data_IF_121358847478
#
_entry.id   IF_121358847478
#
_cell.length_a   1.000
_cell.length_b   1.000
_cell.length_c   1.000
_cell.angle_alpha   90.00
_cell.angle_beta   90.00
_cell.angle_gamma   90.00
#
_symmetry.space_group_name_H-M   'P 1'
#
loop_
_entity.id
_entity.type
_entity.pdbx_description
1 polymer ?
#
# COMPACT_ATOMS: atom_id res chain seq x y z
N UNK A 1 0.24 -8.16 0.49
CA UNK A 1 -0.72 -7.20 0.30
C UNK A 1 -2.62 -7.79 0.89
N UNK A 2 -2.97 -6.46 1.38
CA UNK A 2 -4.54 -7.33 1.74
C UNK A 2 -5.40 -6.08 1.53
N UNK A 3 -6.73 -6.58 1.19
CA UNK A 3 -7.90 -6.15 0.75
C UNK A 3 -8.82 -5.43 1.88
N UNK A 4 -9.08 -4.42 2.30
CA UNK A 4 -10.26 -4.55 3.47
C UNK A 4 -11.39 -4.14 2.75
N UNK A 5 -12.26 -4.60 3.68
CA UNK A 5 -13.34 -4.85 2.57
C UNK A 5 -14.73 -4.28 3.22
N UNK A 6 -14.53 -4.37 5.04
CA UNK A 6 -15.66 -3.95 5.88
C UNK A 6 -15.39 -3.41 7.17
N UNK A 7 -13.83 -3.43 7.87
CA UNK A 7 -13.58 -3.18 8.86
C UNK A 7 -12.81 -1.96 8.29
N UNK A 8 -12.82 -0.70 9.27
CA UNK A 8 -12.32 0.59 8.94
C UNK A 8 -11.24 0.96 10.52
N UNK A 9 -11.58 -0.01 10.80
CA UNK A 9 -10.83 0.28 12.63
C UNK A 9 -9.01 -0.32 12.61
N UNK A 10 -8.34 0.60 13.56
CA UNK A 10 -6.98 0.50 13.50
C UNK A 10 -6.25 0.28 11.92
N UNK A 11 -6.33 0.69 10.61
CA UNK A 11 -6.02 0.58 9.58
C UNK A 11 -4.30 0.72 9.91
N UNK A 12 -4.21 2.04 10.41
CA UNK A 12 -2.36 2.21 10.75
C UNK A 12 -1.85 1.31 11.34
N UNK A 13 -2.50 0.58 12.19
CA UNK A 13 -1.41 -0.02 13.82
C UNK A 13 -1.57 -1.64 12.57
N UNK A 14 -2.55 -2.31 12.30
CA UNK A 14 -2.83 -3.15 11.35
C UNK A 14 -1.26 -3.00 10.37
N UNK A 15 -1.01 -2.20 9.21
CA UNK A 15 -0.30 -1.91 8.84
C UNK A 15 1.40 -2.34 9.13
N UNK A 16 1.06 -1.53 10.40
CA UNK A 16 2.16 -1.72 11.38
C UNK A 16 2.55 -3.09 11.73
N UNK A 17 1.66 -3.93 12.27
CA UNK A 17 1.83 -5.12 11.97
C UNK A 17 2.34 -5.95 11.12
N UNK A 18 1.49 -5.82 9.99
CA UNK A 18 2.44 -5.91 8.70
C UNK A 18 3.49 -6.51 8.52
N UNK A 19 4.24 -4.74 8.47
CA UNK A 19 5.60 -4.41 8.61
C UNK A 19 6.41 -5.38 9.12
N UNK A 20 5.82 -5.50 10.63
CA UNK A 20 6.70 -6.37 11.26
C UNK A 20 7.09 -8.08 11.28
N UNK A 21 5.98 -8.52 10.81
CA UNK A 21 6.02 -9.78 10.18
C UNK A 21 6.46 -10.09 9.17
N UNK A 22 6.72 -9.26 8.26
CA UNK A 22 7.44 -9.00 6.97
C UNK A 22 8.94 -9.31 7.56
N UNK A 23 9.59 -8.35 8.10
CA UNK A 23 10.60 -8.19 8.87
C UNK A 23 11.22 -9.04 9.40
N UNK A 24 10.38 -9.70 10.35
CA UNK A 24 10.76 -10.85 11.36
C UNK A 24 10.70 -12.25 9.94
N UNK A 25 9.98 -12.45 9.19
CA UNK A 25 10.30 -13.53 8.18
C UNK A 25 11.62 -13.37 7.36
N UNK A 26 12.20 -12.25 7.14
CA UNK A 26 13.23 -12.10 5.87
C UNK A 26 14.52 -12.06 7.02
N UNK A 27 14.52 -11.47 8.79
CA UNK A 27 15.38 -11.19 9.42
C UNK A 27 15.36 -12.98 10.29
N UNK A 28 16.47 -13.72 9.74
CA UNK A 28 16.73 -14.93 10.56
C UNK A 28 17.86 -14.68 11.76
N UNK A 29 18.21 -15.31 12.83
CA UNK A 29 18.92 -15.19 13.69
C UNK A 29 20.14 -14.68 13.47
N UNK A 30 21.01 -13.90 14.13
CA UNK A 30 22.38 -13.68 13.73
C UNK A 30 22.75 -13.30 12.02
N UNK A 31 21.52 -12.81 11.55
CA UNK A 31 21.70 -12.14 10.29
C UNK A 31 21.71 -10.61 10.25
N UNK A 32 22.72 -9.93 9.62
CA UNK A 32 22.78 -8.76 9.70
C UNK A 32 21.84 -7.98 9.02
N UNK A 33 21.11 -6.51 9.77
CA UNK A 33 20.52 -5.50 9.43
C UNK A 33 20.49 -5.26 7.73
N UNK A 34 21.58 -5.16 7.50
CA UNK A 34 21.78 -4.78 5.79
C UNK A 34 21.09 -5.76 5.13
N UNK A 35 20.62 -7.07 5.26
CA UNK A 35 19.68 -7.94 4.70
C UNK A 35 18.16 -7.74 4.54
N UNK A 36 17.82 -6.55 5.45
CA UNK A 36 16.28 -6.25 5.35
C UNK A 36 16.53 -5.54 4.14
N UNK A 37 15.61 -6.12 2.94
CA UNK A 37 15.01 -5.25 1.72
C UNK A 37 14.52 -4.14 1.80
N UNK A 38 13.98 -3.54 0.97
CA UNK A 38 12.92 -2.45 0.56
C UNK A 38 11.55 -3.39 0.69
N UNK A 39 11.09 -2.61 1.57
CA UNK A 39 9.43 -3.34 1.37
C UNK A 39 8.44 -2.25 1.35
N UNK A 40 7.28 -3.23 0.68
CA UNK A 40 5.78 -1.92 0.71
C UNK A 40 4.94 -2.89 1.50
N UNK A 41 3.89 -2.48 2.24
CA UNK A 41 2.78 -2.66 2.42
C UNK A 41 1.55 -2.04 2.03
N UNK A 42 0.86 -2.92 1.33
CA UNK A 42 0.00 -1.78 0.37
C UNK A 42 -1.73 -3.00 0.69
N UNK A 43 -2.71 -2.06 1.04
CA UNK A 43 -3.87 -2.49 1.46
C UNK A 43 -4.59 -1.41 0.05
N UNK A 44 -5.89 -2.68 -0.23
CA UNK A 44 -6.47 -1.82 -0.81
C UNK A 44 -7.90 -1.48 -0.46
N UNK A 45 -8.56 -0.67 -0.22
CA UNK A 45 -9.98 -0.27 0.52
C UNK A 45 -10.91 -0.28 -0.04
N UNK A 46 -11.96 -0.36 -0.41
CA UNK A 46 -13.38 -0.24 -0.63
C UNK A 46 -13.91 1.12 -0.34
N UNK A 47 -13.26 1.84 0.84
CA UNK A 47 -13.49 2.92 1.41
C UNK A 47 -12.67 3.75 1.22
N UNK A 48 -12.40 5.22 1.78
CA UNK A 48 -11.47 6.18 2.32
C UNK A 48 -11.73 6.51 3.23
N UNK A 49 -10.05 5.98 3.99
CA UNK A 49 -10.02 5.65 5.55
C UNK A 49 -9.51 6.52 6.15
N UNK A 50 -9.18 7.82 5.43
CA UNK A 50 -8.56 8.72 5.61
C UNK A 50 -9.24 10.33 5.34
N UNK A 51 -10.38 10.00 4.22
CA UNK A 51 -11.19 11.19 4.62
C UNK A 51 -10.78 12.34 3.16
N UNK A 52 -9.71 11.96 2.39
CA UNK A 52 -9.14 13.17 1.39
C UNK A 52 -9.61 12.93 0.08
N UNK A 53 -10.26 11.96 0.00
CA UNK A 53 -10.73 11.98 -1.53
C UNK A 53 -9.73 11.37 -2.02
N UNK A 54 -8.69 10.86 -2.19
CA UNK A 54 -7.54 10.35 -2.92
C UNK A 54 -7.43 8.93 -3.13
N UNK A 55 -6.87 8.61 -4.13
CA UNK A 55 -6.77 7.34 -4.84
C UNK A 55 -5.81 6.61 -4.24
N UNK A 56 -4.64 7.58 -3.54
CA UNK A 56 -3.29 6.60 -3.26
C UNK A 56 -3.15 7.67 -2.18
N UNK A 57 -2.63 7.02 -1.03
CA UNK A 57 -2.26 7.73 0.38
C UNK A 57 -0.55 6.76 0.49
N UNK A 58 0.38 7.54 0.01
CA UNK A 58 1.60 6.92 0.23
C UNK A 58 2.33 7.67 1.62
N UNK A 59 2.98 6.81 2.56
CA UNK A 59 3.64 7.12 3.80
C UNK A 59 4.91 6.14 3.65
N UNK A 60 5.45 7.32 4.26
CA UNK A 60 7.15 6.76 4.98
C UNK A 60 7.19 7.51 5.91
N UNK A 61 8.37 7.54 6.50
CA UNK A 61 9.09 8.30 7.53
C UNK A 61 10.12 9.33 7.24
N UNK A 62 9.39 10.29 7.91
CA UNK A 62 10.09 11.52 7.26
C UNK A 62 10.50 12.16 8.89
N UNK A 63 11.50 13.11 8.42
CA UNK A 63 11.99 14.08 10.23
C UNK A 63 10.92 14.86 10.26
N UNK A 64 10.57 15.34 11.49
CA UNK A 64 9.27 15.96 11.58
C UNK A 64 10.07 17.35 11.56
N UNK A 65 10.99 17.82 11.71
CA UNK A 65 12.07 19.10 11.80
C UNK A 65 12.41 19.48 10.40
N UNK A 66 12.59 18.56 9.70
CA UNK A 66 12.99 18.70 8.04
C UNK A 66 12.05 17.68 7.01
N UNK A 67 10.77 18.62 6.52
CA UNK A 67 10.11 17.74 5.75
C UNK A 67 10.63 16.72 4.92
N UNK A 68 11.82 17.15 3.66
CA UNK A 68 12.67 16.66 2.50
C UNK A 68 13.33 15.51 3.29
N UNK A 69 13.86 15.38 4.20
CA UNK A 69 14.69 14.32 5.05
C UNK A 69 13.63 13.17 5.34
N UNK A 70 14.44 12.10 4.10
CA UNK A 70 13.94 10.92 4.40
C UNK A 70 14.48 9.66 5.50
N UNK A 71 13.86 9.22 6.55
CA UNK A 71 14.47 8.33 7.38
C UNK A 71 15.34 7.12 6.54
N UNK A 72 14.91 7.00 5.46
CA UNK A 72 16.00 5.74 4.76
C UNK A 72 15.33 4.64 5.26
N UNK A 73 14.71 4.43 5.93
CA UNK A 73 14.93 2.94 6.65
C UNK A 73 13.93 1.67 5.03
N UNK A 74 13.53 2.58 4.06
CA UNK A 74 13.69 1.53 2.97
C UNK A 74 12.20 0.92 2.98
N UNK A 75 11.33 1.48 4.01
CA UNK A 75 10.01 0.87 4.20
C UNK A 75 8.74 1.88 3.39
N UNK A 76 7.57 1.62 3.41
CA UNK A 76 6.78 2.27 2.39
C UNK A 76 5.36 1.62 2.40
N UNK A 77 4.48 2.66 3.57
CA UNK A 77 2.77 2.43 3.35
C UNK A 77 1.75 2.52 2.49
N UNK A 78 1.20 2.18 1.35
CA UNK A 78 0.35 2.50 0.46
C UNK A 78 -1.24 1.99 0.47
N UNK A 79 -1.82 2.57 0.92
CA UNK A 79 -3.28 2.87 1.24
C UNK A 79 -4.06 3.51 -0.24
N UNK A 80 -4.30 1.57 -1.23
CA UNK A 80 -5.38 2.39 -2.33
C UNK A 80 -6.75 2.56 -2.37
N UNK A 81 -7.33 3.41 -2.24
CA UNK A 81 -9.24 3.73 -2.19
C UNK A 81 -9.81 3.74 -3.59
N UNK A 82 -10.42 2.53 -3.89
CA UNK A 82 -11.01 2.24 -4.89
C UNK A 82 -12.38 3.17 -5.46
N UNK A 83 -12.45 4.31 -4.24
CA UNK A 83 -13.79 5.15 -4.70
C UNK A 83 -13.02 6.47 -4.60
N UNK A 84 -11.87 6.40 -4.78
CA UNK A 84 -10.98 7.96 -4.39
C UNK A 84 -11.61 8.74 -5.63
N UNK A 85 -11.20 10.22 -5.69
CA UNK A 85 -11.67 11.22 -6.88
C UNK A 85 -10.74 12.60 -6.39
N UNK A 86 -9.67 11.99 -6.07
CA UNK A 86 -8.45 13.43 -5.66
C UNK A 86 -7.11 12.92 -6.50
N UNK A 87 -6.37 12.99 -7.35
CA UNK A 87 -5.17 13.02 -7.38
C UNK A 87 -5.19 12.09 -9.02
N UNK A 88 -3.87 12.17 -9.80
CA UNK A 88 -3.85 11.76 -11.01
C UNK A 88 -3.32 10.58 -10.92
N UNK A 89 -3.89 9.90 -11.56
CA UNK A 89 -3.62 8.15 -11.71
C UNK A 89 -3.56 7.80 -12.86
N UNK A 90 -3.22 7.36 -13.66
CA UNK A 90 -3.02 6.08 -14.92
C UNK A 90 -4.41 5.86 -15.24
N UNK A 91 -4.58 5.92 -16.29
CA UNK A 91 -5.72 5.43 -17.02
C UNK A 91 -6.15 3.67 -16.98
N UNK A 92 -5.14 2.70 -17.00
CA UNK A 92 -4.58 1.27 -16.49
C UNK A 92 -5.12 1.48 -14.95
N UNK A 93 -4.09 1.93 -14.23
CA UNK A 93 -4.37 1.87 -12.74
C UNK A 93 -6.38 1.78 -12.91
N UNK A 94 -6.85 3.25 -12.88
CA UNK A 94 -8.08 3.65 -12.50
C UNK A 94 -9.11 1.82 -13.22
N UNK A 95 -9.00 1.77 -14.41
CA UNK A 95 -9.19 0.39 -14.93
C UNK A 95 -9.03 -0.56 -13.58
N UNK A 96 -7.88 -0.82 -13.26
CA UNK A 96 -7.52 -1.84 -12.28
C UNK A 96 -8.34 -1.68 -10.95
N UNK A 97 -8.56 0.02 -10.23
CA UNK A 97 -9.08 -0.39 -9.20
C UNK A 97 -11.10 -0.25 -9.02
N UNK A 98 -11.82 -0.01 -10.64
CA UNK A 98 -12.89 0.18 -11.13
C UNK A 98 -13.32 -2.06 -11.10
N UNK A 99 -12.21 -2.76 -10.92
CA UNK A 99 -11.98 -3.48 -11.71
C UNK A 99 -12.25 -4.54 -10.32
N UNK A 100 -11.38 -4.43 -9.12
CA UNK A 100 -11.29 -4.88 -7.93
C UNK A 100 -12.65 -4.26 -7.53
N UNK A 101 -13.15 -3.41 -7.46
CA UNK A 101 -14.52 -2.77 -6.49
C UNK A 101 -15.68 -4.00 -7.07
N UNK A 102 -15.37 -3.95 -8.32
CA UNK A 102 -16.44 -5.19 -8.90
C UNK A 102 -16.30 -6.33 -8.68
N UNK A 103 -14.46 -6.96 -8.67
CA UNK A 103 -14.63 -8.48 -8.01
C UNK A 103 -14.92 -8.58 -6.98
N UNK A 104 -14.30 -7.67 -6.13
CA UNK A 104 -15.37 -8.35 -4.43
C UNK A 104 -16.53 -8.59 -4.37
N UNK A 105 -17.13 -8.24 -5.87
CA UNK A 105 -18.93 -8.59 -5.55
C UNK A 105 -19.24 -10.07 -5.83
N UNK A 106 -18.30 -10.52 -6.81
CA UNK A 106 -18.18 -11.76 -7.23
C UNK A 106 -17.08 -13.02 -6.72
N UNK A 107 -15.86 -12.37 -6.10
CA UNK A 107 -15.57 -13.08 -5.16
C UNK A 107 -14.19 -13.37 -5.65
N UNK A 108 -14.09 -13.26 -7.18
CA UNK A 108 -12.49 -14.13 -7.60
C UNK A 108 -11.71 -12.97 -7.46
N UNK A 109 -10.25 -13.45 -6.74
CA UNK A 109 -9.47 -12.24 -7.31
C UNK A 109 -8.10 -12.32 -7.67
N UNK A 110 -7.71 -13.68 -7.12
CA UNK A 110 -6.30 -13.92 -7.44
C UNK A 110 -5.57 -13.76 -8.39
N UNK A 111 -5.57 -13.45 -9.78
CA UNK A 111 -5.34 -12.67 -10.82
C UNK A 111 -5.19 -11.35 -11.02
N UNK A 112 -6.15 -10.95 -10.58
CA UNK A 112 -6.50 -9.44 -10.90
C UNK A 112 -6.22 -8.74 -9.09
N UNK A 113 -5.77 -9.41 -8.48
CA UNK A 113 -4.97 -9.38 -7.42
C UNK A 113 -3.41 -8.87 -7.68
N UNK A 114 -2.37 -9.97 -8.68
CA UNK A 114 -1.67 -10.03 -9.03
C UNK A 114 -0.94 -8.76 -10.23
N UNK A 115 -2.47 -8.65 -10.51
CA UNK A 115 -1.72 -7.52 -11.69
C UNK A 115 -2.04 -6.18 -11.10
N UNK A 116 -3.22 -6.16 -10.23
CA UNK A 116 -3.33 -4.89 -9.60
C UNK A 116 -2.25 -4.27 -8.66
N UNK A 117 -1.20 -5.09 -8.33
CA UNK A 117 -0.01 -5.40 -7.26
C UNK A 117 1.15 -4.68 -8.28
N UNK A 118 1.07 -5.44 -9.38
CA UNK A 118 2.20 -5.10 -10.21
C UNK A 118 1.98 -3.38 -11.04
N UNK A 119 0.61 -3.05 -11.19
CA UNK A 119 0.33 -1.45 -11.65
C UNK A 119 0.61 -0.91 -10.32
N UNK A 120 0.08 -0.64 -9.30
CA UNK A 120 0.61 0.13 -7.88
C UNK A 120 1.90 0.47 -8.32
N UNK A 121 2.89 -0.89 -8.03
CA UNK A 121 4.19 -0.56 -7.76
C UNK A 121 4.70 0.53 -8.94
N UNK A 122 4.50 -0.14 -10.17
CA UNK A 122 4.50 0.82 -11.20
C UNK A 122 4.86 2.18 -11.18
N UNK A 123 3.31 2.44 -10.79
CA UNK A 123 3.16 3.72 -10.72
C UNK A 123 3.48 4.64 -9.50
N UNK A 124 3.92 4.29 -8.67
CA UNK A 124 4.83 4.19 -7.47
C UNK A 124 6.84 5.13 -7.56
N UNK A 125 6.67 3.49 -8.18
CA UNK A 125 8.19 3.75 -9.23
C UNK A 125 8.28 5.17 -10.03
N UNK A 126 7.33 5.10 -10.94
CA UNK A 126 6.97 6.49 -11.63
C UNK A 126 6.93 7.86 -10.80
N UNK A 127 6.36 8.22 -9.84
CA UNK A 127 6.69 9.29 -9.30
C UNK A 127 7.46 9.45 -8.06
N UNK A 128 8.63 8.25 -7.57
CA UNK A 128 9.42 8.43 -7.04
C UNK A 128 11.13 9.54 -8.05
#
# INVERSE_FOLDING_TARGET
MEVQTSSKKNLPKRMRYYQSVIDINVLAPGVDYSKLKRSFVIFICSYDPFGKGRYIYTFENRCMEEADLLFGDETQKVVVNTKGNVGEISRELKEVLVYLDEGRATGSYTQQLDDAVRTIKSSEEREA
#
